data_IF_189808363220
#
_entry.id   IF_189808363220
#
_cell.length_a   1.000
_cell.length_b   1.000
_cell.length_c   1.000
_cell.angle_alpha   90.00
_cell.angle_beta   90.00
_cell.angle_gamma   90.00
#
_symmetry.space_group_name_H-M   'P 1'
#
loop_
_entity.id
_entity.type
_entity.pdbx_description
1 polymer ?
#
# COMPACT_ATOMS: atom_id res chain seq x y z
N UNK A 1 26.66 15.33 31.36
CA UNK A 1 27.50 13.83 30.67
C UNK A 1 26.65 12.48 30.67
N UNK A 2 25.61 12.08 31.94
CA UNK A 2 24.05 11.48 31.87
C UNK A 2 23.18 11.62 31.14
N UNK A 3 23.05 13.49 30.90
CA UNK A 3 21.56 13.45 29.99
C UNK A 3 22.01 13.47 28.88
N UNK A 4 22.84 13.30 28.09
CA UNK A 4 23.38 13.35 27.03
C UNK A 4 23.59 11.63 26.55
N UNK A 5 23.99 11.25 27.49
CA UNK A 5 24.25 9.42 27.19
C UNK A 5 22.57 8.85 26.88
N UNK A 6 21.77 9.87 27.63
CA UNK A 6 20.31 9.26 27.88
C UNK A 6 19.45 9.86 26.62
N UNK A 7 19.84 10.89 26.00
CA UNK A 7 19.06 11.37 25.01
C UNK A 7 19.66 10.59 23.71
N UNK A 8 20.72 10.27 23.70
CA UNK A 8 21.16 9.79 22.34
C UNK A 8 21.01 8.11 22.59
N UNK A 9 20.87 7.69 23.42
CA UNK A 9 20.33 6.03 23.40
C UNK A 9 18.45 6.25 23.27
N UNK A 10 17.92 7.36 23.47
CA UNK A 10 16.86 6.84 23.05
C UNK A 10 16.54 7.53 21.42
N UNK A 11 17.18 8.54 21.31
CA UNK A 11 17.08 8.65 19.40
C UNK A 11 17.60 7.38 18.92
N UNK A 12 18.70 7.01 19.47
CA UNK A 12 19.07 5.51 18.81
C UNK A 12 17.76 4.71 18.61
N UNK A 13 17.26 4.14 19.47
CA UNK A 13 15.62 3.31 20.03
C UNK A 13 15.12 3.43 19.19
N UNK A 14 14.50 4.79 18.85
CA UNK A 14 13.59 5.73 17.85
C UNK A 14 13.84 4.95 16.60
N UNK A 15 15.08 5.35 16.14
CA UNK A 15 15.54 5.47 14.59
C UNK A 15 15.55 3.81 14.19
N UNK A 16 16.09 2.72 15.30
CA UNK A 16 15.91 0.90 15.11
C UNK A 16 14.22 0.92 14.87
N UNK A 17 12.62 1.94 15.45
CA UNK A 17 12.23 1.13 15.73
C UNK A 17 11.14 1.83 14.70
N UNK A 18 11.62 2.74 13.78
CA UNK A 18 11.38 3.22 12.38
C UNK A 18 12.20 2.58 11.52
N UNK A 19 12.90 1.78 11.72
CA UNK A 19 14.11 1.17 10.85
C UNK A 19 13.09 -0.22 10.15
N UNK A 20 12.97 -0.82 11.53
CA UNK A 20 11.56 -1.74 11.63
C UNK A 20 10.86 -2.00 11.43
N UNK A 21 10.07 -0.69 11.40
CA UNK A 21 8.71 -0.60 10.97
C UNK A 21 8.60 -0.12 9.40
N UNK A 22 9.81 0.48 8.82
CA UNK A 22 9.85 0.48 7.09
C UNK A 22 9.92 -1.27 6.54
N UNK A 23 11.10 -1.93 7.10
CA UNK A 23 11.13 -3.24 6.77
C UNK A 23 9.94 -3.85 6.66
N UNK A 24 9.14 -4.11 7.55
CA UNK A 24 7.80 -4.12 7.62
C UNK A 24 7.02 -3.92 6.51
N UNK A 25 6.77 -3.02 6.63
CA UNK A 25 5.73 -2.25 5.38
C UNK A 25 5.95 -2.39 3.77
N UNK A 26 7.49 -2.57 4.07
CA UNK A 26 8.46 -2.93 3.26
C UNK A 26 7.84 -4.31 2.44
N UNK A 27 8.17 -5.14 3.46
CA UNK A 27 7.53 -6.62 3.47
C UNK A 27 6.25 -6.81 3.10
N UNK A 28 5.25 -6.54 3.52
CA UNK A 28 3.97 -6.04 3.36
C UNK A 28 3.47 -5.61 1.84
N UNK A 29 4.24 -4.59 1.58
CA UNK A 29 3.85 -3.48 -0.01
C UNK A 29 4.59 -5.18 -0.68
N UNK A 30 5.66 -5.76 -1.06
CA UNK A 30 6.40 -6.47 -1.83
C UNK A 30 5.34 -8.24 -1.80
N UNK A 31 4.79 -8.65 -0.44
CA UNK A 31 3.80 -9.71 -0.52
C UNK A 31 2.33 -9.13 -1.07
N UNK A 32 1.89 -8.26 -0.81
CA UNK A 32 0.63 -7.54 -1.48
C UNK A 32 0.87 -7.84 -3.50
N UNK A 33 1.99 -7.38 -3.34
CA UNK A 33 2.58 -7.21 -5.22
C UNK A 33 2.36 -8.27 -5.86
N UNK A 34 3.10 -9.35 -5.18
CA UNK A 34 3.40 -10.48 -5.71
C UNK A 34 1.72 -11.04 -5.74
N UNK A 35 0.78 -10.98 -4.36
CA UNK A 35 0.24 -11.70 -4.67
C UNK A 35 -1.19 -11.20 -6.33
N UNK A 36 -1.00 -10.07 -6.25
CA UNK A 36 -1.52 -9.11 -7.15
C UNK A 36 -0.92 -9.38 -8.66
N UNK A 37 0.23 -9.49 -8.60
CA UNK A 37 1.22 -10.45 -9.89
C UNK A 37 0.85 -11.60 -10.36
N UNK A 38 0.62 -12.45 -9.62
CA UNK A 38 0.41 -13.87 -9.54
C UNK A 38 -1.02 -13.89 -9.79
N UNK A 39 -2.01 -13.04 -9.52
CA UNK A 39 -3.31 -13.35 -10.29
C UNK A 39 -3.52 -12.91 -11.53
N UNK A 40 -3.07 -11.71 -11.88
CA UNK A 40 -2.99 -10.72 -12.88
C UNK A 40 -2.42 -12.10 -14.20
N UNK A 41 -1.04 -12.37 -13.91
CA UNK A 41 -0.04 -13.25 -14.71
C UNK A 41 -0.90 -14.78 -14.66
N UNK A 42 -1.96 -14.85 -14.22
CA UNK A 42 -2.96 -16.25 -14.28
C UNK A 42 -3.99 -15.59 -15.16
N UNK A 43 -4.97 -14.70 -14.84
CA UNK A 43 -5.98 -13.98 -15.56
C UNK A 43 -5.45 -13.59 -17.16
N UNK A 44 -4.24 -12.79 -17.66
CA UNK A 44 -3.90 -12.62 -19.04
C UNK A 44 -3.55 -14.16 -19.58
N UNK A 45 -2.75 -15.08 -18.91
CA UNK A 45 -2.71 -16.24 -19.51
C UNK A 45 -3.79 -16.91 -20.00
N UNK A 46 -4.91 -17.15 -19.23
CA UNK A 46 -6.14 -17.80 -19.87
C UNK A 46 -6.84 -16.71 -20.87
N UNK A 47 -6.90 -15.50 -20.79
CA UNK A 47 -7.33 -14.71 -21.68
C UNK A 47 -6.25 -14.46 -23.35
N UNK A 48 -5.37 -14.80 -23.01
CA UNK A 48 -4.15 -14.95 -24.35
C UNK A 48 -4.39 -16.72 -24.83
N UNK A 49 -4.57 -17.42 -24.24
CA UNK A 49 -5.30 -19.03 -24.42
C UNK A 49 -6.96 -18.73 -25.40
N UNK A 50 -7.29 -17.68 -25.58
CA UNK A 50 -8.98 -16.98 -26.09
C UNK A 50 -10.02 -17.14 -25.12
N UNK A 51 -9.71 -17.63 -24.17
CA UNK A 51 -10.50 -17.24 -23.44
C UNK A 51 -11.45 -15.97 -22.67
N UNK A 52 -12.66 -16.33 -22.86
CA UNK A 52 -13.58 -14.64 -22.49
C UNK A 52 -13.73 -14.39 -20.96
N UNK A 53 -13.30 -13.47 -20.43
CA UNK A 53 -13.41 -12.94 -18.80
C UNK A 53 -14.18 -13.63 -18.14
N UNK A 54 -15.46 -13.20 -18.89
CA UNK A 54 -16.87 -14.28 -18.35
C UNK A 54 -16.63 -15.88 -18.20
N UNK A 55 -16.25 -16.20 -18.99
CA UNK A 55 -15.85 -17.94 -18.71
C UNK A 55 -14.92 -18.09 -17.62
N UNK A 56 -13.72 -17.20 -17.20
CA UNK A 56 -12.92 -17.69 -16.16
C UNK A 56 -13.54 -18.04 -14.98
N UNK A 57 -12.39 -18.97 -14.81
CA UNK A 57 -12.83 -19.83 -13.48
C UNK A 57 -12.77 -18.74 -11.80
N UNK A 58 -14.15 -19.12 -11.18
CA UNK A 58 -13.77 -18.24 -9.89
C UNK A 58 -11.90 -18.50 -9.30
N UNK A 59 -11.96 -17.31 -8.61
CA UNK A 59 -12.05 -15.88 -8.72
C UNK A 59 -11.75 -15.31 -9.86
N UNK A 60 -11.19 -15.89 -11.19
CA UNK A 60 -10.98 -14.65 -12.17
C UNK A 60 -12.16 -14.01 -12.67
N UNK A 61 -12.95 -14.69 -13.23
CA UNK A 61 -14.07 -14.10 -13.62
C UNK A 61 -14.51 -13.06 -12.94
N UNK A 62 -14.34 -12.68 -11.95
CA UNK A 62 -14.76 -11.25 -10.98
C UNK A 62 -13.86 -10.36 -11.28
N UNK A 63 -12.23 -10.81 -11.71
CA UNK A 63 -11.26 -10.01 -12.27
C UNK A 63 -10.63 -9.17 -11.17
N UNK A 64 -10.96 -9.15 -9.81
CA UNK A 64 -10.31 -8.96 -8.60
C UNK A 64 -9.54 -10.23 -7.23
N UNK A 65 -8.79 -10.02 -6.88
CA UNK A 65 -8.02 -10.52 -5.91
C UNK A 65 -8.89 -10.51 -4.44
N UNK A 66 -9.71 -11.81 -3.93
CA UNK A 66 -9.80 -11.29 -3.08
C UNK A 66 -9.41 -12.66 -1.77
N UNK A 67 -8.33 -12.80 -1.84
CA UNK A 67 -7.91 -13.94 -1.08
C UNK A 67 -6.44 -13.52 -0.67
N UNK A 68 -5.49 -13.51 0.63
CA UNK A 68 -4.64 -13.32 1.05
C UNK A 68 -4.59 -12.00 1.78
N UNK A 69 -3.78 -10.76 1.63
CA UNK A 69 -3.67 -9.47 2.35
C UNK A 69 -5.26 -8.65 1.69
N UNK A 70 -5.40 -8.80 0.45
CA UNK A 70 -6.77 -8.67 -0.20
C UNK A 70 -7.91 -8.89 0.17
N UNK A 71 -8.00 -9.73 1.08
CA UNK A 71 -9.48 -10.31 1.89
C UNK A 71 -9.14 -9.22 3.22
N UNK A 72 -8.23 -8.53 3.49
CA UNK A 72 -8.00 -7.30 4.85
C UNK A 72 -8.78 -6.18 3.82
N UNK A 73 -8.15 -5.45 2.88
CA UNK A 73 -8.47 -4.25 2.03
C UNK A 73 -7.76 -4.53 0.48
N UNK A 74 -8.91 -3.69 0.09
CA UNK A 74 -9.15 -3.74 -1.62
C UNK A 74 -7.11 -3.16 -2.35
N UNK A 75 -6.78 -2.48 -1.40
CA UNK A 75 -5.39 -1.72 -1.64
C UNK A 75 -4.27 -1.60 -0.78
N UNK A 76 -3.85 -3.19 -0.37
CA UNK A 76 -3.04 -3.16 1.28
C UNK A 76 -1.47 -2.45 0.46
N UNK A 77 -1.05 -2.72 -0.59
CA UNK A 77 -0.10 -2.00 -1.53
C UNK A 77 0.05 -0.38 -0.99
N UNK A 78 -1.50 0.24 -1.62
CA UNK A 78 -1.11 1.39 -1.43
C UNK A 78 -1.24 2.34 0.30
N UNK A 79 -1.71 1.35 0.82
CA UNK A 79 -1.64 1.31 2.66
C UNK A 79 -0.22 1.41 3.30
N UNK A 80 0.36 0.12 2.83
CA UNK A 80 1.79 0.07 2.99
C UNK A 80 2.61 1.30 2.63
N UNK A 81 2.67 1.90 1.39
CA UNK A 81 3.18 2.95 0.42
C UNK A 81 2.97 3.96 1.46
N UNK A 82 1.66 4.53 1.78
CA UNK A 82 1.67 5.75 2.53
C UNK A 82 2.32 5.82 3.98
N UNK A 83 2.21 3.95 4.08
CA UNK A 83 2.99 4.71 6.06
C UNK A 83 4.28 4.14 5.49
N UNK A 84 5.30 3.52 4.32
CA UNK A 84 6.32 3.94 4.04
C UNK A 84 6.87 5.34 3.97
N UNK A 85 6.25 6.05 3.28
CA UNK A 85 6.68 7.46 3.35
C UNK A 85 6.61 8.07 4.33
N UNK A 86 5.56 8.42 5.05
CA UNK A 86 5.87 8.76 6.68
C UNK A 86 6.74 8.69 7.54
N UNK A 87 6.94 6.99 7.65
CA UNK A 87 8.30 6.18 8.30
C UNK A 87 9.50 7.01 7.84
N UNK A 88 9.44 6.88 6.55
CA UNK A 88 10.92 7.93 5.92
C UNK A 88 10.76 9.30 6.46
N UNK A 89 9.75 10.25 6.54
CA UNK A 89 9.88 11.68 6.91
C UNK A 89 10.05 11.33 8.22
N UNK A 90 9.54 10.34 9.16
CA UNK A 90 9.53 10.62 10.94
C UNK A 90 11.84 10.10 11.15
N UNK A 91 11.62 9.16 9.95
CA UNK A 91 13.38 8.53 9.78
C UNK A 91 14.51 10.48 9.68
N UNK A 92 14.25 10.87 8.92
CA UNK A 92 14.33 11.91 8.53
C UNK A 92 14.64 12.95 9.51
N UNK A 93 13.17 13.58 10.10
CA UNK A 93 13.36 14.12 11.23
C UNK A 93 14.14 14.12 12.16
N UNK A 94 13.69 12.07 12.67
CA UNK A 94 14.39 12.33 14.28
C UNK A 94 16.11 12.22 13.91
N UNK A 95 16.61 11.59 12.30
CA UNK A 95 18.00 11.47 12.22
C UNK A 95 18.85 13.38 12.30
N UNK A 96 17.91 13.82 11.60
CA UNK A 96 18.62 15.22 11.59
C UNK A 96 18.60 16.54 12.95
N UNK A 97 17.40 15.64 13.55
CA UNK A 97 16.92 16.96 14.86
C UNK A 97 16.27 18.17 14.49
N UNK A 98 16.37 18.15 13.08
CA UNK A 98 15.65 19.53 12.46
C UNK A 98 14.42 19.26 12.06
N UNK A 99 13.64 20.05 12.48
CA UNK A 99 11.49 19.54 12.44
C UNK A 99 11.68 20.72 10.94
N UNK A 100 12.56 21.41 9.93
CA UNK A 100 12.53 22.22 9.52
C UNK A 100 12.85 21.25 8.15
N UNK A 101 12.77 20.04 8.24
CA UNK A 101 13.09 19.17 6.73
C UNK A 101 12.06 19.55 5.67
N UNK A 102 11.60 20.16 5.56
CA UNK A 102 10.14 20.92 4.21
C UNK A 102 10.53 19.55 3.49
N UNK A 103 11.06 19.43 3.09
CA UNK A 103 11.61 18.41 1.26
C UNK A 103 11.12 16.67 1.98
N UNK A 104 11.32 16.33 3.14
CA UNK A 104 10.72 14.70 3.68
C UNK A 104 9.20 15.31 3.43
N UNK A 105 8.44 16.40 4.53
CA UNK A 105 7.31 16.62 4.19
C UNK A 105 6.61 16.28 2.99
N UNK A 106 7.19 17.96 2.21
CA UNK A 106 6.58 17.87 0.79
C UNK A 106 6.66 16.34 0.09
N UNK A 107 7.72 15.26 -0.14
CA UNK A 107 7.94 14.03 -0.73
C UNK A 107 6.72 13.36 -0.35
N UNK A 108 6.12 13.09 1.20
CA UNK A 108 5.59 12.45 1.73
C UNK A 108 3.80 12.67 1.11
N UNK A 109 3.76 14.58 1.49
CA UNK A 109 2.30 15.48 0.96
C UNK A 109 2.30 14.74 -0.30
N UNK A 110 3.33 14.85 -1.63
CA UNK A 110 2.99 14.58 -3.34
C UNK A 110 2.57 13.59 -3.31
N UNK A 111 2.84 12.61 -2.60
CA UNK A 111 2.34 11.20 -2.85
C UNK A 111 1.39 10.48 -2.49
N UNK A 112 1.17 11.75 -0.90
CA UNK A 112 -0.60 11.28 -0.80
C UNK A 112 -1.63 12.00 -1.68
N UNK A 113 -1.09 13.59 -2.23
CA UNK A 113 -2.06 13.98 -3.29
C UNK A 113 -1.91 12.67 -4.28
N UNK A 114 -0.90 12.29 -4.84
CA UNK A 114 -1.37 11.42 -5.97
C UNK A 114 -2.47 10.22 -6.03
N UNK A 115 -1.91 9.18 -4.99
CA UNK A 115 -2.71 8.56 -4.13
C UNK A 115 -4.35 9.12 -4.20
N UNK A 116 -4.58 10.27 -3.64
CA UNK A 116 -5.96 10.85 -3.56
C UNK A 116 -6.29 10.90 -4.96
N UNK A 117 -5.82 11.07 -6.22
CA UNK A 117 -5.93 11.31 -6.96
C UNK A 117 -6.85 10.05 -8.26
N UNK A 118 -6.13 8.58 -7.84
CA UNK A 118 -6.09 7.30 -8.14
C UNK A 118 -7.19 7.09 -7.67
N UNK A 119 -7.69 7.17 -6.21
CA UNK A 119 -8.88 6.67 -5.58
C UNK A 119 -10.14 7.39 -6.01
N UNK A 120 -9.84 8.98 -6.12
CA UNK A 120 -10.58 9.99 -6.79
C UNK A 120 -10.99 9.35 -8.71
N UNK A 121 -10.39 8.76 -9.48
CA UNK A 121 -10.89 8.33 -10.55
C UNK A 121 -11.38 6.96 -10.69
N UNK A 122 -10.92 5.91 -9.23
CA UNK A 122 -11.15 4.71 -9.56
C UNK A 122 -12.87 4.79 -9.48
N UNK A 123 -13.16 6.16 -8.21
CA UNK A 123 -14.47 6.05 -7.45
C UNK A 123 -15.87 6.43 -8.58
N UNK A 124 -15.08 7.26 -9.47
CA UNK A 124 -16.17 7.38 -10.99
C UNK A 124 -16.10 6.20 -11.48
N UNK A 125 -15.12 5.55 -12.02
CA UNK A 125 -15.29 4.23 -12.79
C UNK A 125 -16.14 2.73 -12.14
N UNK A 126 -16.09 3.16 -10.87
CA UNK A 126 -16.64 2.29 -9.77
C UNK A 126 -18.29 2.54 -10.11
N UNK A 127 -18.63 3.87 -10.68
CA UNK A 127 -20.05 4.01 -10.32
C UNK A 127 -20.50 3.63 -11.63
N UNK A 128 -20.01 3.06 -13.02
CA UNK A 128 -20.17 3.03 -14.10
C UNK A 128 -20.08 1.42 -14.65
N UNK A 129 -19.88 0.07 -13.57
CA UNK A 129 -19.39 -1.12 -14.06
C UNK A 129 -20.79 -2.13 -12.47
N UNK A 130 -21.60 -2.48 -13.39
CA UNK A 130 -22.71 -3.82 -12.55
C UNK A 130 -21.82 -4.80 -11.91
N UNK A 131 -20.38 -5.67 -12.45
CA UNK A 131 -19.66 -6.51 -12.41
C UNK A 131 -19.33 -6.00 -10.54
N UNK A 132 -18.90 -4.86 -10.58
CA UNK A 132 -18.34 -4.34 -9.29
C UNK A 132 -19.13 -4.17 -7.96
N UNK A 133 -20.08 -4.00 -8.27
CA UNK A 133 -21.17 -3.83 -7.01
C UNK A 133 -21.09 -4.92 -5.79
N UNK A 134 -20.95 -5.88 -6.86
CA UNK A 134 -20.90 -7.52 -5.84
C UNK A 134 -19.74 -7.53 -5.31
N UNK A 135 -18.64 -6.99 -5.66
CA UNK A 135 -17.14 -7.14 -5.21
C UNK A 135 -17.13 -6.19 -3.81
N UNK A 136 -17.65 -5.09 -3.84
CA UNK A 136 -18.20 -4.11 -2.43
C UNK A 136 -18.96 -4.81 -1.52
N UNK A 137 -19.00 -5.64 -1.78
CA UNK A 137 -20.29 -6.62 -0.55
C UNK A 137 -19.35 -7.54 0.40
N UNK A 138 -18.41 -8.01 -0.50
CA UNK A 138 -17.50 -9.20 0.17
C UNK A 138 -16.52 -8.45 1.07
N UNK A 139 -16.30 -7.49 0.71
CA UNK A 139 -14.86 -6.86 1.68
C UNK A 139 -15.10 -5.91 1.89
N UNK A 140 -14.88 -5.51 3.42
CA UNK A 140 -16.11 -4.67 4.33
C UNK A 140 -14.94 -3.23 4.65
N UNK A 141 -13.54 -3.23 4.06
CA UNK A 141 -12.79 -2.31 4.38
C UNK A 141 -12.53 -1.26 3.38
N UNK A 142 -12.28 0.36 3.37
CA UNK A 142 -12.89 0.94 2.26
C UNK A 142 -11.27 1.62 1.78
#
# INVERSE_FOLDING_TARGET
MLLCLGLGMWIGNCLIQLLLSFVVLLVIETVADQQQWNFQEKKWGMIKAGKKVENLPAPYNLGFLTSGLFAYSRHPNFFAEFSIWWTLCLFAVSASGDWTNYEALLGAALLNLLFWEVLRSRSISQRRSTHYTSCIKSVSVC
#
